data_IF_444258405589
#
_entry.id   IF_444258405589
#
_cell.length_a   1.000
_cell.length_b   1.000
_cell.length_c   1.000
_cell.angle_alpha   90.00
_cell.angle_beta   90.00
_cell.angle_gamma   90.00
#
_symmetry.space_group_name_H-M   'P 1'
#
loop_
_entity.id
_entity.type
_entity.pdbx_description
1 polymer ?
#
# COMPACT_ATOMS: atom_id res chain seq x y z
N UNK A 1 -8.18 -19.29 -1.18
CA UNK A 1 -8.56 -19.13 0.40
C UNK A 1 -8.55 -17.58 0.51
N UNK A 2 -7.97 -16.67 0.06
CA UNK A 2 -8.28 -15.01 -0.03
C UNK A 2 -9.42 -14.85 -1.53
N UNK A 3 -10.13 -15.63 -2.07
CA UNK A 3 -10.72 -14.98 -3.09
C UNK A 3 -12.20 -14.31 -2.32
N UNK A 4 -12.48 -12.93 -2.83
CA UNK A 4 -13.19 -12.10 -2.26
C UNK A 4 -12.68 -10.53 -1.45
N UNK A 5 -11.52 -11.10 -1.06
CA UNK A 5 -10.80 -10.14 -0.07
C UNK A 5 -9.95 -9.05 -1.63
N UNK A 6 -9.88 -8.05 -1.23
CA UNK A 6 -9.56 -6.88 -2.00
C UNK A 6 -8.38 -6.21 -1.43
N UNK A 7 -7.05 -6.19 -1.68
CA UNK A 7 -6.40 -5.49 -1.24
C UNK A 7 -5.58 -4.34 -1.74
N UNK A 8 -5.59 -2.99 -1.45
CA UNK A 8 -4.85 -1.78 -2.19
C UNK A 8 -3.19 -2.07 -1.70
N UNK A 9 -1.91 -2.10 -2.69
CA UNK A 9 -0.93 -2.16 -2.07
C UNK A 9 -0.09 -0.81 -2.63
N UNK A 10 0.11 -0.17 -1.46
CA UNK A 10 0.41 1.05 -1.90
C UNK A 10 2.34 0.81 -2.13
N UNK A 11 2.81 -0.25 -1.32
CA UNK A 11 4.62 -0.21 -1.08
C UNK A 11 5.15 -0.01 -2.23
N UNK A 12 6.25 0.08 -2.43
CA UNK A 12 7.23 0.51 -3.72
C UNK A 12 8.36 -1.01 -3.89
N UNK A 13 8.70 -1.57 -2.52
CA UNK A 13 10.01 -2.52 -3.01
C UNK A 13 9.53 -3.49 -1.48
N UNK A 14 10.60 -4.51 -1.94
CA UNK A 14 10.88 -5.12 -0.27
C UNK A 14 9.80 -6.18 0.47
N UNK A 15 9.82 -5.86 1.71
CA UNK A 15 8.85 -7.09 2.49
C UNK A 15 6.86 -6.75 2.15
N UNK A 16 6.58 -5.50 2.17
CA UNK A 16 5.34 -5.23 2.21
C UNK A 16 4.91 -5.83 0.04
N UNK A 17 5.60 -5.63 -0.52
CA UNK A 17 5.47 -6.05 -2.41
C UNK A 17 5.63 -7.51 -2.66
N UNK A 18 6.15 -8.17 -1.49
CA UNK A 18 6.52 -9.90 -1.21
C UNK A 18 5.34 -10.09 -0.70
N UNK A 19 4.95 -9.70 0.29
CA UNK A 19 3.47 -9.91 1.39
C UNK A 19 2.15 -9.64 0.39
N UNK A 20 2.05 -8.24 -0.12
CA UNK A 20 0.94 -8.09 -1.72
C UNK A 20 0.76 -9.23 -2.58
N UNK A 21 2.18 -9.66 -2.65
CA UNK A 21 2.28 -10.73 -4.29
C UNK A 21 1.49 -12.61 -3.25
N UNK A 22 1.73 -12.61 -2.31
CA UNK A 22 1.12 -13.75 -1.65
C UNK A 22 -0.09 -13.99 -1.53
N UNK A 23 -0.48 -12.54 -1.17
CA UNK A 23 -2.11 -12.34 -0.88
C UNK A 23 -2.52 -12.72 -2.27
N UNK A 24 -2.00 -12.43 -3.25
CA UNK A 24 -2.35 -12.41 -4.73
C UNK A 24 -2.37 -14.20 -4.87
N UNK A 25 -1.45 -14.82 -4.64
CA UNK A 25 -1.44 -16.04 -4.86
C UNK A 25 -2.58 -17.15 -4.24
N UNK A 26 -3.02 -16.63 -2.89
CA UNK A 26 -4.11 -16.94 -2.09
C UNK A 26 -5.47 -16.62 -2.73
N UNK A 27 -5.19 -16.17 -3.58
CA UNK A 27 -6.86 -15.64 -4.82
C UNK A 27 -7.06 -14.17 -4.03
N UNK A 28 -6.75 -13.20 -3.38
CA UNK A 28 -7.19 -11.95 -3.15
C UNK A 28 -7.16 -11.21 -4.41
N UNK A 29 -7.86 -9.92 -4.54
CA UNK A 29 -7.35 -9.43 -5.76
C UNK A 29 -6.85 -8.19 -5.33
N UNK A 30 -5.67 -8.16 -5.59
CA UNK A 30 -4.35 -6.94 -4.98
C UNK A 30 -4.68 -6.08 -6.62
N UNK A 31 -4.81 -4.56 -5.89
CA UNK A 31 -4.68 -3.29 -7.18
C UNK A 31 -3.38 -2.75 -6.52
N UNK A 32 -2.11 -2.83 -7.18
CA UNK A 32 -1.34 -1.75 -6.87
C UNK A 32 -1.65 -0.56 -7.59
N UNK A 33 -1.23 0.48 -6.35
CA UNK A 33 -1.51 2.12 -6.44
C UNK A 33 0.14 2.95 -5.63
N UNK A 34 0.29 3.63 -7.40
CA UNK A 34 1.22 4.07 -7.62
C UNK A 34 1.39 5.19 -8.28
N UNK A 35 2.05 6.17 -8.33
CA UNK A 35 2.06 7.64 -8.78
C UNK A 35 2.23 7.04 -10.16
N UNK A 36 1.64 8.17 -11.48
CA UNK A 36 1.46 8.04 -12.88
C UNK A 36 3.14 8.80 -13.46
N UNK A 37 3.60 9.17 -12.49
CA UNK A 37 5.51 9.44 -12.94
C UNK A 37 6.04 8.23 -12.23
N UNK A 38 6.27 7.11 -13.17
CA UNK A 38 7.30 6.08 -12.79
C UNK A 38 8.57 6.17 -11.81
N UNK A 39 9.03 8.13 -11.90
CA UNK A 39 10.33 8.13 -11.24
C UNK A 39 9.97 8.45 -9.72
N UNK A 40 8.81 8.66 -9.33
CA UNK A 40 8.21 8.92 -8.01
C UNK A 40 8.27 7.76 -7.23
N UNK A 41 8.65 6.58 -7.54
CA UNK A 41 8.52 4.85 -7.08
C UNK A 41 9.19 4.61 -7.73
N UNK A 42 10.12 3.67 -6.85
CA UNK A 42 10.75 2.36 -7.04
C UNK A 42 10.00 1.42 -7.97
N UNK A 43 10.15 1.08 -9.02
CA UNK A 43 9.11 0.20 -9.69
C UNK A 43 10.05 -1.31 -9.61
N UNK A 44 10.37 -2.03 -8.79
CA UNK A 44 10.96 -3.35 -8.74
C UNK A 44 11.38 -4.40 -10.44
N UNK A 45 12.44 -4.64 -10.68
CA UNK A 45 12.46 -5.47 -11.69
C UNK A 45 11.78 -6.55 -11.65
N UNK A 46 11.47 -7.25 -12.86
CA UNK A 46 9.82 -8.51 -12.56
C UNK A 46 10.70 -9.78 -11.94
N UNK A 47 11.85 -10.14 -11.83
CA UNK A 47 12.06 -11.12 -10.90
C UNK A 47 12.28 -10.83 -9.68
N UNK A 48 12.22 -9.33 -9.66
CA UNK A 48 12.31 -8.97 -7.51
C UNK A 48 11.13 -9.29 -6.76
N UNK A 49 11.02 -9.69 -5.88
CA UNK A 49 10.00 -10.12 -4.85
C UNK A 49 8.33 -10.44 -5.47
N UNK A 50 9.24 -11.28 -6.86
CA UNK A 50 7.80 -12.08 -7.45
C UNK A 50 6.50 -10.77 -7.83
N UNK A 51 7.00 -9.18 -7.56
CA UNK A 51 5.96 -8.51 -7.60
C UNK A 51 5.16 -8.24 -8.66
N UNK A 52 3.83 -7.70 -8.26
CA UNK A 52 3.05 -7.36 -9.86
C UNK A 52 2.62 -8.34 -10.91
N UNK A 53 2.90 -9.78 -10.47
CA UNK A 53 2.35 -10.87 -11.23
C UNK A 53 0.89 -10.72 -10.73
N UNK A 54 0.16 -11.03 -11.92
CA UNK A 54 -1.70 -10.98 -11.51
C UNK A 54 -1.92 -9.92 -10.76
N UNK A 55 -1.61 -8.70 -10.65
CA UNK A 55 -1.95 -7.29 -9.81
C UNK A 55 -2.49 -6.69 -11.01
N UNK A 56 -3.91 -6.06 -10.72
CA UNK A 56 -4.22 -4.77 -11.14
C UNK A 56 -3.31 -3.70 -11.15
N UNK A 57 -3.05 -2.72 -11.89
CA UNK A 57 -2.46 -1.52 -11.49
C UNK A 57 -3.37 -0.08 -11.64
N UNK A 58 -3.51 0.93 -10.59
CA UNK A 58 -4.18 2.36 -11.05
C UNK A 58 -2.80 3.51 -10.44
N UNK A 59 -3.29 4.57 -11.03
CA UNK A 59 -2.24 6.04 -11.03
C UNK A 59 -3.11 6.70 -10.22
N UNK A 60 -2.35 7.28 -8.96
CA UNK A 60 -2.74 7.74 -8.11
C UNK A 60 -1.89 9.06 -7.49
N UNK A 61 -2.11 10.19 -7.77
CA UNK A 61 -0.61 11.30 -7.12
C UNK A 61 -0.79 11.69 -6.03
N UNK A 62 -0.93 11.06 -5.24
CA UNK A 62 -1.00 11.62 -3.89
C UNK A 62 -0.45 12.56 -3.76
N UNK A 63 -0.56 14.23 -2.80
CA UNK A 63 -1.56 13.95 -1.81
C UNK A 63 -2.92 14.56 -2.73
N UNK A 64 -2.94 14.49 -3.89
CA UNK A 64 -4.06 15.57 -5.01
C UNK A 64 -5.02 14.54 -5.26
N UNK A 65 -4.63 13.10 -5.02
CA UNK A 65 -6.11 12.53 -5.35
C UNK A 65 -5.99 11.52 -4.08
N UNK A 66 -6.04 11.97 -3.04
CA UNK A 66 -6.39 11.53 -1.92
C UNK A 66 -7.64 11.44 -1.69
N UNK A 67 -8.82 12.27 -1.74
CA UNK A 67 -10.11 12.31 -1.70
C UNK A 67 -10.47 11.00 -2.94
N UNK A 68 -10.04 11.13 -4.11
CA UNK A 68 -10.17 9.51 -4.53
C UNK A 68 -9.88 8.37 -4.37
N UNK A 69 -8.55 8.05 -3.65
CA UNK A 69 -8.09 7.14 -3.00
C UNK A 69 -9.06 6.67 -1.52
N UNK A 70 -9.33 7.68 -1.23
CA UNK A 70 -9.92 7.48 0.25
C UNK A 70 -11.82 6.76 -0.50
N UNK A 71 -12.37 7.05 -1.40
CA UNK A 71 -13.30 6.69 -2.00
C UNK A 71 -13.33 5.24 -2.25
N UNK A 72 -12.14 4.99 -3.02
CA UNK A 72 -11.73 3.68 -3.38
C UNK A 72 -11.45 2.75 -2.17
N UNK A 73 -10.61 3.33 -1.06
CA UNK A 73 -10.61 2.47 0.02
C UNK A 73 -11.57 2.22 0.72
N UNK A 74 -12.62 2.88 0.97
CA UNK A 74 -14.16 2.71 1.60
C UNK A 74 -14.31 1.35 0.99
N UNK A 75 -14.23 0.26 0.36
CA UNK A 75 -14.37 -0.54 0.24
C UNK A 75 -13.71 -2.08 -0.49
N UNK A 76 -12.49 -1.38 0.24
CA UNK A 76 -10.98 -2.19 0.33
C UNK A 76 -11.26 -3.18 1.92
N UNK A 77 -10.75 -4.50 1.54
CA UNK A 77 -10.38 -4.78 2.93
C UNK A 77 -9.28 -4.75 3.41
N UNK A 78 -8.35 -4.95 3.03
CA UNK A 78 -6.57 -4.60 2.94
C UNK A 78 -5.95 -3.29 2.54
N UNK A 79 -5.09 -2.68 3.43
CA UNK A 79 -4.30 -1.39 2.78
C UNK A 79 -2.51 -2.22 2.87
N UNK A 80 -1.76 -1.98 1.90
CA UNK A 80 -0.20 -2.31 2.52
C UNK A 80 0.38 -1.42 1.94
N UNK A 81 1.38 -0.60 3.09
CA UNK A 81 2.03 0.87 2.17
C UNK A 81 3.13 0.24 3.26
N UNK A 82 4.43 0.93 2.84
CA UNK A 82 6.12 1.13 2.67
C UNK A 82 6.40 2.12 2.83
N UNK A 83 5.75 3.42 3.31
CA UNK A 83 6.57 4.73 3.39
C UNK A 83 6.81 5.11 5.12
N UNK A 84 7.82 6.01 5.03
CA UNK A 84 8.45 6.24 6.64
C UNK A 84 7.24 6.46 7.27
N UNK A 85 7.75 6.67 8.31
CA UNK A 85 6.41 7.07 9.54
C UNK A 85 5.95 8.12 9.63
N UNK A 86 4.80 8.65 9.36
CA UNK A 86 4.13 9.78 9.39
C UNK A 86 4.01 10.54 7.73
N UNK A 87 4.50 9.90 6.71
CA UNK A 87 4.56 10.35 5.74
C UNK A 87 2.96 10.03 5.21
N UNK A 88 2.27 8.77 4.97
CA UNK A 88 0.84 8.64 4.85
C UNK A 88 -0.19 9.70 4.96
N UNK A 89 0.20 9.90 6.63
CA UNK A 89 -0.44 11.35 7.11
C UNK A 89 -0.63 12.20 6.62
N UNK A 90 0.51 12.83 5.70
CA UNK A 90 1.04 14.36 5.51
C UNK A 90 0.19 13.75 3.76
N UNK A 91 0.33 12.37 3.14
CA UNK A 91 -0.51 12.28 2.52
C UNK A 91 -1.92 12.36 2.00
N UNK A 92 -2.41 12.44 3.57
CA UNK A 92 -3.69 12.36 3.39
C UNK A 92 -4.43 10.84 3.39
N UNK A 93 -4.00 10.02 3.85
CA UNK A 93 -4.19 8.28 3.34
C UNK A 93 -3.96 7.54 4.34
N UNK A 94 -3.35 8.20 5.80
CA UNK A 94 -3.09 6.93 7.05
C UNK A 94 -4.03 6.72 7.42
N UNK A 95 -3.87 5.89 8.31
CA UNK A 95 -4.49 5.04 8.81
C UNK A 95 -6.40 5.90 9.77
N UNK A 96 -5.71 6.82 10.24
CA UNK A 96 -6.93 7.07 10.62
C UNK A 96 -7.98 7.94 9.55
N UNK A 97 -7.55 8.05 8.74
CA UNK A 97 -8.42 8.72 7.40
C UNK A 97 -9.05 7.84 6.61
N UNK A 98 -7.89 6.43 6.90
CA UNK A 98 -9.09 5.74 5.93
C UNK A 98 -10.01 5.18 6.60
N UNK A 99 -10.01 4.65 8.15
CA UNK A 99 -10.52 3.87 9.03
C UNK A 99 -11.99 4.62 9.43
N UNK A 100 -11.80 6.63 9.15
CA UNK A 100 -13.36 6.86 9.23
C UNK A 100 -14.29 6.22 8.67
N UNK A 101 -13.52 6.46 7.08
CA UNK A 101 -14.68 5.68 5.96
C UNK A 101 -14.98 4.49 5.89
N UNK A 102 -14.30 3.94 6.28
CA UNK A 102 -14.05 1.81 6.13
C UNK A 102 -13.53 1.13 8.00
N UNK A 103 -14.45 1.02 8.81
CA UNK A 103 -14.24 0.93 9.78
C UNK A 103 -13.84 -0.48 10.17
N UNK A 104 -13.56 -1.16 9.36
CA UNK A 104 -13.44 -2.88 8.84
C UNK A 104 -12.14 -3.08 8.22
N UNK A 105 -11.29 -1.88 7.57
CA UNK A 105 -10.16 -1.86 6.97
C UNK A 105 -8.80 -2.60 7.84
N UNK A 106 -7.78 -3.24 7.31
CA UNK A 106 -7.16 -4.07 8.02
C UNK A 106 -6.05 -3.31 7.60
N UNK A 107 -5.50 -2.00 7.69
CA UNK A 107 -4.12 -1.57 7.79
C UNK A 107 -2.69 -1.82 8.07
N UNK A 108 -2.20 -2.38 7.26
CA UNK A 108 -0.36 -3.06 7.50
C UNK A 108 0.68 -1.44 6.80
N UNK A 109 0.98 -1.09 8.01
CA UNK A 109 2.36 -0.52 7.55
C UNK A 109 3.18 -1.06 7.89
N UNK A 110 4.58 -1.09 6.97
CA UNK A 110 5.82 -1.94 6.94
C UNK A 110 6.91 -0.38 7.14
N UNK A 111 7.96 -0.47 7.92
CA UNK A 111 8.91 0.15 8.00
C UNK A 111 10.43 -0.55 8.53
N UNK A 112 11.49 -0.39 8.65
CA UNK A 112 12.73 -0.81 8.88
C UNK A 112 12.61 -0.97 10.46
N UNK A 113 12.11 0.19 11.25
CA UNK A 113 12.26 0.21 12.57
C UNK A 113 11.28 0.26 13.32
N UNK A 114 9.91 0.21 12.75
CA UNK A 114 8.64 0.30 13.20
C UNK A 114 7.86 1.82 12.97
N UNK A 115 6.68 1.90 13.46
CA UNK A 115 6.47 3.44 13.82
C UNK A 115 6.69 4.11 14.75
N UNK A 116 7.13 3.81 15.87
CA UNK A 116 7.69 4.33 16.95
C UNK A 116 8.81 4.22 17.02
N UNK A 117 9.58 4.87 18.25
CA UNK A 117 10.85 4.85 19.48
C UNK A 117 11.56 5.32 18.41
N UNK A 118 13.16 5.78 18.88
CA UNK A 118 13.90 6.73 18.52
C UNK A 118 14.79 6.38 17.21
N UNK A 119 14.27 5.01 16.22
CA UNK A 119 15.40 4.69 15.27
C UNK A 119 14.08 4.58 14.17
N UNK A 120 12.88 4.93 14.42
CA UNK A 120 11.52 4.86 13.40
C UNK A 120 11.67 5.48 12.45
N UNK A 121 12.65 6.78 12.06
CA UNK A 121 12.95 7.33 11.45
C UNK A 121 14.01 7.71 9.84
N UNK A 122 14.87 6.17 10.36
CA UNK A 122 15.95 6.23 10.42
C UNK A 122 15.38 5.06 8.53
N UNK A 123 16.34 4.76 7.54
CA UNK A 123 16.17 4.57 6.31
C UNK A 123 16.47 3.20 6.81
N UNK A 124 15.57 2.08 6.24
CA UNK A 124 15.96 0.35 6.44
C UNK A 124 15.10 -0.46 5.58
#
# INVERSE_FOLDING_TARGET
MLHGITVLDLSSVGPASRASRWLADYGARVTKVKPADPTRQITPPFYAYSAHRGMDEVAFDLPADAPRFLELAASADVIIESFRPGVVDKLGVGYPAVSAGNPGIVYCSTTGFGQTGPRSQWAG
#
